data_IF_730938064648
#
_entry.id   IF_730938064648
#
_cell.length_a   1.000
_cell.length_b   1.000
_cell.length_c   1.000
_cell.angle_alpha   90.00
_cell.angle_beta   90.00
_cell.angle_gamma   90.00
#
_symmetry.space_group_name_H-M   'P 1'
#
loop_
_entity.id
_entity.type
_entity.pdbx_description
1 polymer ?
#
# COMPACT_ATOMS: atom_id res chain seq x y z
N UNK A 1 49.56 43.40 -14.16
CA UNK A 1 49.64 41.89 -13.01
C UNK A 1 48.01 41.63 -13.18
N UNK A 2 47.56 40.61 -13.06
CA UNK A 2 46.12 40.16 -13.58
C UNK A 2 45.62 40.39 -12.53
N UNK A 3 44.59 40.35 -12.03
CA UNK A 3 44.24 39.81 -10.59
C UNK A 3 42.81 38.47 -11.23
N UNK A 4 42.67 37.05 -11.79
CA UNK A 4 41.94 36.60 -11.95
C UNK A 4 41.41 36.15 -10.30
N UNK A 5 39.94 36.73 -10.30
CA UNK A 5 39.10 36.18 -8.84
C UNK A 5 38.20 34.89 -9.55
N UNK A 6 38.77 33.95 -8.84
CA UNK A 6 38.26 32.51 -8.66
C UNK A 6 36.76 33.04 -7.73
N UNK A 7 35.97 32.85 -8.85
CA UNK A 7 33.74 32.82 -7.72
C UNK A 7 34.05 31.27 -7.63
N UNK A 8 34.37 30.94 -6.39
CA UNK A 8 34.21 29.57 -5.99
C UNK A 8 32.42 29.73 -5.56
N UNK A 9 31.48 29.46 -6.53
CA UNK A 9 29.92 29.43 -6.11
C UNK A 9 29.83 27.85 -5.15
N UNK A 10 29.65 28.18 -3.71
CA UNK A 10 29.30 27.55 -2.93
C UNK A 10 27.91 27.11 -3.12
N UNK A 11 27.07 26.07 -3.71
CA UNK A 11 26.18 25.34 -3.90
C UNK A 11 25.69 24.90 -2.75
N UNK A 12 24.80 26.16 -2.13
CA UNK A 12 24.35 25.31 -0.60
C UNK A 12 23.50 24.30 -0.82
N UNK A 13 23.66 22.85 -0.34
CA UNK A 13 23.06 21.74 -0.63
C UNK A 13 22.36 21.73 0.67
N UNK A 14 20.81 22.59 1.08
CA UNK A 14 20.06 22.49 2.05
C UNK A 14 19.69 21.24 2.08
N UNK A 15 19.86 20.00 3.39
CA UNK A 15 19.26 19.11 3.46
C UNK A 15 18.18 19.32 4.30
N UNK A 16 17.24 19.17 4.22
CA UNK A 16 15.67 19.04 5.46
C UNK A 16 15.12 17.55 5.41
N UNK A 17 15.39 17.25 6.59
CA UNK A 17 14.94 15.79 7.01
C UNK A 17 12.71 15.85 7.10
N UNK A 18 12.56 15.12 6.05
CA UNK A 18 11.05 14.80 5.59
C UNK A 18 10.70 13.60 7.03
N UNK A 19 10.06 13.66 8.00
CA UNK A 19 9.02 13.17 8.48
C UNK A 19 8.34 12.47 8.01
N UNK A 20 7.38 11.19 8.28
CA UNK A 20 6.29 11.04 7.85
C UNK A 20 5.64 10.71 9.51
N UNK A 21 4.62 11.13 9.98
CA UNK A 21 4.06 10.70 11.15
C UNK A 21 3.24 9.83 11.13
N UNK A 22 3.05 8.92 11.61
CA UNK A 22 2.71 7.40 11.28
C UNK A 22 1.18 7.54 12.67
N UNK A 23 -0.12 6.90 12.25
CA UNK A 23 -1.12 6.72 13.52
C UNK A 23 -1.29 5.84 13.29
N UNK A 24 -1.93 5.38 14.82
CA UNK A 24 -2.31 4.22 15.01
C UNK A 24 -3.46 3.63 14.68
N UNK A 25 -3.80 2.66 13.83
CA UNK A 25 -5.05 2.01 13.29
C UNK A 25 -5.66 1.20 14.82
N UNK A 26 -6.94 2.18 14.90
CA UNK A 26 -7.90 1.97 16.31
C UNK A 26 -9.43 1.23 15.83
N UNK A 27 -9.76 0.33 16.53
CA UNK A 27 -11.34 0.33 16.91
C UNK A 27 -11.30 -0.90 15.25
N UNK A 28 -10.38 -1.74 14.54
CA UNK A 28 -10.30 -2.47 13.56
C UNK A 28 -10.69 -4.35 13.84
N UNK A 29 -10.41 -4.49 15.27
CA UNK A 29 -10.46 -5.89 15.89
C UNK A 29 -11.82 -6.32 16.14
N UNK A 30 -12.77 -5.24 16.02
CA UNK A 30 -14.23 -5.55 16.06
C UNK A 30 -14.88 -6.26 14.51
N UNK A 31 -14.43 -5.35 13.71
CA UNK A 31 -14.82 -5.14 12.65
C UNK A 31 -14.60 -6.38 11.89
N UNK A 32 -12.96 -6.84 11.80
CA UNK A 32 -12.31 -8.21 11.42
C UNK A 32 -12.54 -9.44 12.04
N UNK A 33 -12.93 -9.17 13.45
CA UNK A 33 -13.00 -10.91 14.09
C UNK A 33 -14.07 -11.99 13.49
N UNK A 34 -14.76 -11.44 12.57
CA UNK A 34 -15.27 -12.66 11.76
C UNK A 34 -14.69 -13.70 10.55
N UNK A 35 -13.74 -12.71 9.86
CA UNK A 35 -12.95 -13.08 9.19
C UNK A 35 -11.68 -13.39 9.30
N UNK A 36 -11.07 -13.25 10.44
CA UNK A 36 -10.03 -13.55 11.20
C UNK A 36 -9.68 -14.97 11.55
N UNK A 37 -11.24 -15.14 12.19
CA UNK A 37 -11.59 -16.75 12.50
C UNK A 37 -11.35 -17.87 11.21
N UNK A 38 -11.91 -17.17 10.29
CA UNK A 38 -12.19 -18.27 9.08
C UNK A 38 -10.39 -17.94 8.33
N UNK A 39 -9.84 -17.15 8.02
CA UNK A 39 -8.69 -16.77 7.67
C UNK A 39 -7.86 -17.48 8.35
N UNK A 40 -7.64 -18.06 9.49
CA UNK A 40 -7.06 -18.58 10.45
C UNK A 40 -6.82 -20.20 10.13
N UNK A 41 -8.67 -20.67 9.96
CA UNK A 41 -8.88 -22.12 9.63
C UNK A 41 -8.01 -22.12 8.35
N UNK A 42 -8.25 -21.52 7.46
CA UNK A 42 -7.79 -21.85 5.90
C UNK A 42 -6.25 -21.61 5.85
N UNK A 43 -5.70 -20.86 6.61
CA UNK A 43 -4.24 -21.19 6.78
C UNK A 43 -3.38 -22.11 7.54
N UNK A 44 -4.06 -22.59 8.69
CA UNK A 44 -3.80 -24.13 8.99
C UNK A 44 -4.42 -25.10 8.10
N UNK A 45 -4.98 -25.20 7.66
CA UNK A 45 -5.14 -26.05 6.19
C UNK A 45 -3.78 -25.94 5.36
N UNK A 46 -3.53 -24.91 4.84
CA UNK A 46 -2.88 -24.66 3.94
C UNK A 46 -1.23 -25.15 4.73
N UNK A 47 -0.52 -24.65 5.60
CA UNK A 47 0.42 -24.72 5.83
C UNK A 47 0.70 -26.87 6.24
N UNK A 48 -0.51 -27.38 6.89
CA UNK A 48 -0.60 -28.90 6.75
C UNK A 48 -0.78 -29.48 5.43
N UNK A 49 -1.35 -28.55 4.31
CA UNK A 49 -0.43 -29.49 3.29
C UNK A 49 0.62 -29.05 2.56
N UNK A 50 1.53 -28.45 2.86
CA UNK A 50 3.07 -28.10 2.26
C UNK A 50 3.65 -28.86 2.98
N UNK A 51 3.45 -28.88 4.25
CA UNK A 51 4.42 -29.45 5.30
C UNK A 51 4.54 -31.45 4.94
N UNK A 52 4.83 -31.85 3.76
CA UNK A 52 5.20 -33.44 3.82
C UNK A 52 6.04 -33.63 4.29
N UNK A 53 5.53 -34.31 6.06
CA UNK A 53 6.28 -34.89 6.42
C UNK A 53 7.62 -35.05 7.83
N UNK A 54 8.04 -34.00 7.51
CA UNK A 54 8.95 -32.95 9.09
C UNK A 54 8.04 -32.21 10.14
N UNK A 55 8.12 -32.65 11.01
CA UNK A 55 7.76 -31.26 11.94
C UNK A 55 8.43 -30.16 12.52
N UNK A 56 7.95 -29.05 12.02
CA UNK A 56 8.97 -28.19 11.99
C UNK A 56 8.46 -27.71 13.54
N UNK A 57 9.68 -27.03 14.15
CA UNK A 57 9.61 -27.09 15.84
C UNK A 57 8.70 -25.58 15.74
N UNK A 58 7.42 -26.12 16.70
CA UNK A 58 6.33 -24.66 16.77
C UNK A 58 6.81 -23.59 17.20
N UNK A 59 7.15 -22.34 16.94
CA UNK A 59 7.34 -21.48 17.10
C UNK A 59 6.32 -20.95 17.88
N UNK A 60 5.56 -20.12 18.76
CA UNK A 60 4.27 -19.83 18.89
C UNK A 60 4.70 -18.15 18.76
N UNK A 61 4.58 -17.80 17.94
CA UNK A 61 4.10 -16.07 17.83
C UNK A 61 2.58 -16.00 18.26
N UNK A 62 2.97 -14.92 19.33
CA UNK A 62 1.81 -14.23 20.07
C UNK A 62 1.66 -12.99 18.92
N UNK A 63 0.51 -12.77 18.23
CA UNK A 63 -0.18 -11.49 17.74
C UNK A 63 -0.68 -10.90 18.78
N UNK A 64 -0.31 -9.94 19.26
CA UNK A 64 -0.82 -8.48 20.23
C UNK A 64 -2.01 -7.91 19.30
N UNK A 65 -2.91 -7.97 19.39
CA UNK A 65 -4.05 -6.82 18.21
C UNK A 65 -3.75 -6.63 17.22
N UNK A 66 -2.60 -7.19 16.85
CA UNK A 66 -2.20 -6.08 15.37
C UNK A 66 -2.12 -4.75 15.28
N UNK A 67 -1.02 -4.81 15.76
CA UNK A 67 -1.07 -2.86 16.02
C UNK A 67 -0.51 -2.63 14.53
N UNK A 68 -1.17 -2.05 13.58
CA UNK A 68 -1.08 -1.12 12.66
C UNK A 68 -0.97 0.10 12.75
N UNK A 69 0.00 0.42 11.75
CA UNK A 69 0.41 2.23 12.28
C UNK A 69 -0.09 2.37 10.41
N UNK A 70 -0.85 3.58 10.06
CA UNK A 70 -1.17 4.00 8.71
C UNK A 70 -0.04 5.65 8.30
N UNK A 71 0.01 5.92 7.36
CA UNK A 71 0.22 7.56 7.18
C UNK A 71 -0.95 8.11 5.80
N UNK A 72 -0.89 9.12 5.60
CA UNK A 72 -1.36 9.81 4.60
C UNK A 72 -0.59 9.84 3.27
N UNK A 73 -1.40 9.38 1.71
CA UNK A 73 -0.76 10.05 0.88
C UNK A 73 -1.87 10.62 -0.28
N UNK A 74 -1.10 11.49 -0.95
CA UNK A 74 -2.08 12.34 -2.23
C UNK A 74 -1.54 11.74 -3.33
N UNK A 75 -2.68 11.14 -4.04
CA UNK A 75 -2.43 11.21 -5.28
C UNK A 75 -3.40 11.24 -6.27
N UNK A 76 -2.44 12.29 -7.58
CA UNK A 76 -3.15 12.81 -8.69
C UNK A 76 -3.31 13.91 -8.34
N UNK A 77 -3.82 14.48 -9.47
CA UNK A 77 -4.26 16.33 -9.57
C UNK A 77 -5.32 16.20 -10.19
N UNK A 78 -6.61 16.95 -9.40
CA UNK A 78 -6.54 17.24 -8.18
C UNK A 78 -5.62 16.30 -7.11
N UNK A 79 -5.22 16.47 -5.62
CA UNK A 79 -4.74 15.28 -5.16
C UNK A 79 -6.10 14.62 -4.09
N UNK A 80 -6.19 13.02 -4.63
CA UNK A 80 -7.43 12.15 -3.78
C UNK A 80 -6.35 11.66 -2.72
N UNK A 81 -6.66 12.02 -1.27
CA UNK A 81 -6.27 11.44 -0.27
C UNK A 81 -6.75 9.92 0.19
N UNK A 82 -5.14 8.80 0.11
CA UNK A 82 -5.56 7.74 0.96
C UNK A 82 -4.50 6.92 2.10
N UNK A 83 -5.46 6.65 2.84
CA UNK A 83 -4.55 5.97 4.39
C UNK A 83 -3.84 4.56 3.59
N UNK A 84 -2.04 4.52 4.28
CA UNK A 84 -1.19 3.47 3.79
C UNK A 84 -0.71 3.11 4.25
N UNK A 85 -0.34 2.08 4.65
CA UNK A 85 0.35 0.91 5.42
C UNK A 85 2.07 1.02 4.92
N UNK A 86 2.81 1.36 5.65
CA UNK A 86 4.13 1.45 4.78
C UNK A 86 4.87 0.26 5.33
N UNK A 87 4.84 -0.92 4.44
CA UNK A 87 5.57 -2.35 5.02
C UNK A 87 6.96 -2.18 4.35
N UNK A 88 7.92 -2.18 5.07
CA UNK A 88 9.35 -2.73 4.31
C UNK A 88 9.19 -4.61 3.71
N UNK A 89 8.17 -5.30 4.09
CA UNK A 89 7.96 -6.61 3.58
C UNK A 89 7.87 -6.75 2.34
N UNK A 90 7.62 -5.94 1.80
CA UNK A 90 6.97 -5.97 0.05
C UNK A 90 7.45 -4.90 -0.72
N UNK A 91 7.39 -4.73 -1.78
CA UNK A 91 8.19 -3.76 -3.04
C UNK A 91 6.79 -2.93 -3.89
N UNK A 92 6.09 -3.51 -3.72
CA UNK A 92 4.62 -2.93 -4.69
C UNK A 92 3.84 -2.17 -3.85
N UNK A 93 3.55 -0.84 -4.34
CA UNK A 93 2.70 -0.03 -3.69
C UNK A 93 1.25 -0.06 -4.59
N UNK A 94 0.22 -0.56 -3.88
CA UNK A 94 -1.41 -0.93 -4.28
C UNK A 94 -2.24 0.26 -3.80
N UNK A 95 -3.02 0.74 -4.60
CA UNK A 95 -4.47 1.44 -3.96
C UNK A 95 -5.46 0.96 -4.99
N UNK A 96 -7.05 0.38 -4.27
CA UNK A 96 -8.19 -0.06 -4.37
C UNK A 96 -8.59 1.21 -5.56
N UNK A 97 -8.70 0.09 -6.96
CA UNK A 97 -9.36 1.39 -7.93
C UNK A 97 -10.86 1.26 -7.68
N UNK A 98 -11.25 2.47 -8.41
CA UNK A 98 -12.58 2.97 -8.86
C UNK A 98 -13.47 1.81 -9.70
N UNK A 99 -12.18 1.42 -10.69
CA UNK A 99 -12.93 0.23 -11.65
C UNK A 99 -13.20 -1.06 -11.02
N UNK A 100 -13.09 -1.38 -9.39
CA UNK A 100 -13.38 -2.40 -8.87
C UNK A 100 -14.95 -3.12 -9.11
N UNK A 101 -15.24 -4.42 -8.58
CA UNK A 101 -16.24 -4.55 -9.02
C UNK A 101 -17.65 -4.76 -8.11
N UNK A 102 -18.89 -4.57 -8.82
CA UNK A 102 -19.74 -3.93 -8.16
C UNK A 102 -20.22 -4.86 -6.87
N UNK A 103 -20.15 -5.78 -7.23
CA UNK A 103 -20.89 -6.69 -6.12
C UNK A 103 -19.48 -7.20 -4.66
N UNK A 104 -18.49 -6.42 -4.93
CA UNK A 104 -17.31 -6.13 -3.65
C UNK A 104 -17.50 -5.60 -2.94
N UNK A 105 -18.57 -5.80 -1.71
CA UNK A 105 -18.82 -5.09 -0.46
C UNK A 105 -17.96 -4.24 -0.54
N UNK A 106 -17.08 -4.09 0.07
CA UNK A 106 -15.49 -3.14 -0.22
C UNK A 106 -16.05 -1.88 -0.47
N UNK A 107 -16.41 -2.30 -1.94
CA UNK A 107 -16.44 -1.14 -2.97
C UNK A 107 -17.43 -0.02 -2.84
N UNK A 108 -17.91 -0.28 -1.77
CA UNK A 108 -19.12 1.10 -1.68
C UNK A 108 -18.59 1.81 -0.19
N UNK A 109 -17.65 1.22 0.40
CA UNK A 109 -17.54 1.68 1.55
C UNK A 109 -16.20 2.85 1.97
N UNK A 110 -15.16 2.12 0.83
CA UNK A 110 -13.87 2.53 0.89
C UNK A 110 -13.29 3.48 0.00
N UNK A 111 -12.70 4.06 0.17
CA UNK A 111 -11.94 4.98 -0.46
C UNK A 111 -11.35 4.78 -2.20
N UNK A 112 -11.58 4.88 -3.03
CA UNK A 112 -11.27 4.33 -4.47
C UNK A 112 -10.23 5.84 -5.09
N UNK A 113 -8.84 5.33 -5.43
CA UNK A 113 -8.64 5.83 -6.81
C UNK A 113 -9.27 5.73 -7.91
N UNK A 114 -9.71 7.00 -8.31
CA UNK A 114 -10.03 7.60 -9.71
C UNK A 114 -9.36 7.90 -10.75
N UNK A 115 -8.54 7.29 -11.65
CA UNK A 115 -8.08 7.78 -12.74
C UNK A 115 -8.45 8.69 -13.80
N UNK A 116 -9.72 9.21 -13.63
CA UNK A 116 -10.68 9.82 -14.47
C UNK A 116 -10.36 11.60 -13.99
N UNK A 117 -10.36 11.63 -12.70
CA UNK A 117 -10.29 12.38 -11.78
C UNK A 117 -8.79 13.56 -11.91
N UNK A 118 -8.03 12.39 -12.23
CA UNK A 118 -6.39 12.92 -12.51
C UNK A 118 -5.94 13.65 -13.62
N UNK A 119 -4.97 14.69 -13.82
CA UNK A 119 -4.81 15.24 -14.71
C UNK A 119 -3.07 14.84 -14.93
N UNK A 120 -2.49 14.44 -13.45
CA UNK A 120 -1.18 13.94 -14.06
C UNK A 120 -1.00 12.14 -13.77
N UNK A 121 -2.34 11.79 -13.92
CA UNK A 121 -2.33 10.32 -14.46
C UNK A 121 -1.82 9.71 -15.73
N UNK A 122 -1.20 8.49 -15.53
CA UNK A 122 -0.48 8.51 -17.06
C UNK A 122 -1.02 7.10 -17.17
N UNK A 123 -1.91 6.54 -17.96
CA UNK A 123 -2.31 4.99 -18.05
C UNK A 123 -1.09 4.07 -18.61
N UNK A 124 -0.66 2.82 -17.84
CA UNK A 124 -0.14 2.09 -17.93
C UNK A 124 -0.95 0.66 -18.65
N UNK A 125 -2.00 0.16 -17.94
CA UNK A 125 -2.52 -0.82 -17.93
C UNK A 125 -1.84 -2.40 -17.96
N UNK A 126 -0.95 -2.36 -17.92
CA UNK A 126 -0.58 -3.92 -17.80
C UNK A 126 -1.04 -4.24 -16.78
N UNK A 127 -2.17 -5.13 -17.33
CA UNK A 127 -2.32 -6.57 -16.20
C UNK A 127 -1.62 -7.45 -15.47
N UNK A 128 -1.96 -7.56 -13.68
CA UNK A 128 -1.07 -8.38 -13.05
C UNK A 128 -2.27 -9.08 -12.18
N UNK A 129 -1.19 -10.16 -11.94
CA UNK A 129 -2.32 -11.10 -11.22
C UNK A 129 -1.56 -11.86 -10.17
N UNK A 130 -1.56 -11.48 -9.11
CA UNK A 130 -1.00 -11.94 -7.95
C UNK A 130 -1.34 -12.64 -6.57
N UNK A 131 -0.98 -13.47 -6.62
CA UNK A 131 -1.13 -14.76 -5.51
C UNK A 131 -0.72 -15.13 -4.38
N UNK A 132 -0.91 -14.10 -2.94
CA UNK A 132 -0.47 -14.38 -1.72
C UNK A 132 -0.84 -15.66 -1.56
N UNK A 133 -0.29 -16.08 -0.05
CA UNK A 133 -0.62 -17.07 0.85
C UNK A 133 -1.85 -17.55 0.88
N UNK A 134 -2.79 -16.57 1.15
CA UNK A 134 -4.38 -16.55 1.38
C UNK A 134 -4.67 -15.35 0.88
N UNK A 135 -4.85 -15.52 -0.65
CA UNK A 135 -5.49 -14.36 -1.74
C UNK A 135 -5.15 -14.13 -2.64
N UNK A 136 -5.40 -14.31 -4.53
CA UNK A 136 -5.18 -13.53 -5.16
C UNK A 136 -5.39 -12.34 -5.32
N UNK A 137 -4.90 -10.98 -5.88
CA UNK A 137 -5.05 -9.75 -6.28
C UNK A 137 -4.93 -9.49 -7.59
N UNK A 138 -5.97 -8.84 -8.01
CA UNK A 138 -5.70 -8.60 -9.65
C UNK A 138 -6.21 -7.31 -9.72
N UNK A 139 -5.26 -6.62 -11.07
CA UNK A 139 -5.51 -5.40 -11.49
C UNK A 139 -4.27 -4.81 -12.22
N UNK A 140 -4.51 -3.63 -12.80
CA UNK A 140 -3.26 -3.29 -13.42
C UNK A 140 -2.43 -1.87 -13.11
N UNK A 141 -1.21 -2.17 -13.69
CA UNK A 141 -0.16 -0.77 -13.39
C UNK A 141 -1.24 0.79 -14.09
N UNK A 142 -0.33 1.28 -13.33
CA UNK A 142 -1.12 3.25 -13.20
C UNK A 142 0.20 4.23 -12.75
N UNK A 143 0.40 4.70 -13.31
CA UNK A 143 0.97 5.95 -12.95
C UNK A 143 0.87 7.31 -12.47
N UNK A 144 0.63 8.20 -11.20
CA UNK A 144 0.85 9.05 -11.37
C UNK A 144 1.76 9.96 -10.43
N UNK A 145 1.24 11.30 -9.86
CA UNK A 145 1.87 12.11 -9.36
C UNK A 145 1.88 11.23 -7.84
N UNK A 146 2.54 11.08 -6.67
CA UNK A 146 2.51 10.76 -5.36
C UNK A 146 3.22 12.22 -4.18
N UNK A 147 2.06 12.44 -3.20
CA UNK A 147 2.79 13.33 -2.60
C UNK A 147 2.40 12.86 -0.89
N UNK A 148 3.90 12.32 -0.60
CA UNK A 148 4.15 12.01 1.02
C UNK A 148 4.52 12.85 2.02
N UNK A 149 3.85 13.94 2.69
CA UNK A 149 3.84 15.41 3.16
C UNK A 149 4.43 16.36 2.44
N UNK A 150 5.55 16.42 2.69
CA UNK A 150 6.51 17.68 1.40
C UNK A 150 7.04 16.93 0.44
N UNK A 151 7.08 16.10 0.80
CA UNK A 151 7.76 14.92 -1.01
C UNK A 151 6.85 14.76 -1.61
N UNK A 152 7.56 15.26 -3.15
CA UNK A 152 6.59 14.95 -4.24
C UNK A 152 6.85 14.14 -5.18
N UNK A 153 6.35 12.85 -5.73
CA UNK A 153 6.73 11.94 -6.81
C UNK A 153 6.42 11.81 -7.44
N UNK A 154 6.97 12.19 -8.98
CA UNK A 154 6.45 12.24 -10.10
C UNK A 154 6.38 10.61 -10.64
N UNK A 155 5.08 10.39 -11.38
CA UNK A 155 5.07 9.18 -11.86
C UNK A 155 5.34 7.81 -11.25
N UNK A 156 4.86 8.12 -9.73
CA UNK A 156 5.22 6.64 -9.41
C UNK A 156 3.84 5.57 -9.85
N UNK A 157 4.89 4.25 -9.74
CA UNK A 157 4.19 3.41 -10.56
C UNK A 157 3.21 2.74 -8.76
N UNK A 158 2.17 2.27 -9.05
CA UNK A 158 1.22 1.61 -8.27
C UNK A 158 -0.02 1.06 -8.92
N UNK A 159 -0.44 -0.49 -8.60
CA UNK A 159 -1.20 -0.94 -8.57
C UNK A 159 -2.49 -0.69 -8.36
N UNK A 160 -3.20 0.06 -9.31
CA UNK A 160 -4.66 -0.48 -9.29
C UNK A 160 -5.79 -1.33 -9.25
N UNK A 161 -5.91 -1.88 -7.76
CA UNK A 161 -6.62 -3.24 -7.67
C UNK A 161 -8.23 -3.18 -7.55
N UNK A 162 -8.43 -4.13 -8.64
CA UNK A 162 -9.95 -4.27 -9.04
C UNK A 162 -10.80 -5.26 -8.27
N UNK A 163 -9.81 -5.86 -7.54
CA UNK A 163 -11.09 -7.00 -6.59
C UNK A 163 -10.43 -6.61 -5.14
N UNK A 164 -11.08 -6.66 -4.57
CA UNK A 164 -10.88 -6.32 -3.21
C UNK A 164 -11.31 -7.13 -1.92
N UNK A 165 -11.20 -8.42 -1.98
CA UNK A 165 -11.67 -9.68 -1.14
C UNK A 165 -10.53 -9.92 -0.08
N UNK A 166 -9.42 -9.25 0.49
CA UNK A 166 -8.62 -9.22 1.44
C UNK A 166 -8.99 -8.35 3.00
N UNK A 167 -8.08 -9.27 3.66
CA UNK A 167 -8.08 -8.52 4.73
C UNK A 167 -7.00 -7.43 4.75
N UNK A 168 -6.43 -7.02 4.18
CA UNK A 168 -5.16 -6.13 3.99
C UNK A 168 -5.91 -4.74 3.36
N UNK A 169 -7.11 -5.17 2.95
CA UNK A 169 -7.90 -3.69 2.76
C UNK A 169 -9.25 -2.94 3.96
N UNK A 170 -9.04 -4.38 4.81
CA UNK A 170 -9.92 -3.70 6.09
C UNK A 170 -9.32 -3.13 6.91
N UNK A 171 -8.14 -3.14 6.82
CA UNK A 171 -6.85 -2.39 7.59
C UNK A 171 -6.83 -1.25 7.27
N UNK A 172 -7.03 -0.36 6.55
CA UNK A 172 -6.45 0.67 5.90
C UNK A 172 -7.93 1.90 5.19
#
# INVERSE_FOLDING_TARGET
>A
MNLIIFLICLCHVNSEIIKIPLQPVTGISSLLNPYRKLFRVLQRSWVNLLNGGDTPTSEPLYNNGSIQYYGEVLVGTPPQEFRVLFDTGSIETWLPSRKCWFLDIPCWFIRFYDSSKSSTYKPNGTKFDISYLIGSYFGYWSMDTMQINSLVIRNQAFDEVTNVFSEDFFGT
#
